data_IF_570011315389
#
_entry.id   IF_570011315389
#
_cell.length_a   1.000
_cell.length_b   1.000
_cell.length_c   1.000
_cell.angle_alpha   90.00
_cell.angle_beta   90.00
_cell.angle_gamma   90.00
#
_symmetry.space_group_name_H-M   'P 1'
#
loop_
_entity.id
_entity.type
_entity.pdbx_description
1 polymer ?
#
# COMPACT_ATOMS: atom_id res chain seq x y z
N UNK A 1 21.16 -18.64 14.08
CA UNK A 1 20.11 -18.68 13.21
C UNK A 1 19.14 -16.74 13.36
N UNK A 2 19.27 -16.60 12.16
CA UNK A 2 17.92 -15.02 12.30
C UNK A 2 16.80 -15.17 12.22
N UNK A 3 16.30 -14.27 12.54
CA UNK A 3 14.81 -14.11 13.05
C UNK A 3 13.78 -13.82 11.35
N UNK A 4 12.81 -13.77 11.89
CA UNK A 4 11.59 -13.36 10.67
C UNK A 4 10.77 -12.26 11.18
N UNK A 5 10.94 -11.34 9.80
CA UNK A 5 9.52 -10.41 9.99
C UNK A 5 8.45 -10.55 9.54
N UNK A 6 7.45 -10.43 9.91
CA UNK A 6 6.05 -10.97 9.76
C UNK A 6 5.62 -9.57 9.51
N UNK A 7 4.90 -9.52 7.88
CA UNK A 7 4.31 -8.01 7.78
C UNK A 7 3.09 -8.61 7.43
N UNK A 8 1.76 -8.16 7.96
CA UNK A 8 0.44 -8.39 8.39
C UNK A 8 -0.30 -7.82 7.32
N UNK A 9 -1.06 -7.93 5.80
CA UNK A 9 -1.58 -7.10 4.68
C UNK A 9 -2.60 -6.65 5.16
N UNK A 10 -3.56 -5.55 4.36
CA UNK A 10 -4.64 -5.11 4.85
C UNK A 10 -5.69 -5.31 5.04
N UNK A 11 -6.31 -5.38 6.32
CA UNK A 11 -7.48 -6.27 6.98
C UNK A 11 -8.96 -5.86 6.01
N UNK A 12 -9.50 -6.21 5.41
CA UNK A 12 -11.31 -6.20 5.15
C UNK A 12 -11.80 -5.42 6.18
N UNK A 13 -12.64 -4.36 5.64
CA UNK A 13 -13.52 -3.89 6.97
C UNK A 13 -15.42 -4.50 6.51
N UNK A 14 -16.19 -3.87 7.68
CA UNK A 14 -17.53 -3.93 7.38
C UNK A 14 -17.77 -2.76 6.98
N UNK A 15 -17.33 -1.43 7.09
CA UNK A 15 -17.54 -0.37 7.02
C UNK A 15 -17.01 0.22 5.67
N UNK A 16 -17.62 0.93 4.90
CA UNK A 16 -17.14 1.79 3.64
C UNK A 16 -15.61 2.26 4.01
N UNK A 17 -14.97 2.77 3.73
CA UNK A 17 -13.68 3.64 4.41
C UNK A 17 -12.78 3.69 2.93
N UNK A 18 -12.50 4.94 3.41
CA UNK A 18 -11.25 5.47 2.24
C UNK A 18 -10.58 6.27 3.71
N UNK A 19 -9.23 5.82 2.90
CA UNK A 19 -7.87 6.51 3.10
C UNK A 19 -7.07 7.19 2.17
N UNK A 20 -6.37 8.67 2.77
CA UNK A 20 -5.34 8.69 1.64
C UNK A 20 -4.12 9.41 2.42
N UNK A 21 -2.75 9.32 1.96
CA UNK A 21 -1.81 9.64 2.23
C UNK A 21 -0.95 10.29 1.16
N UNK A 22 -0.75 11.51 1.75
CA UNK A 22 0.48 12.31 0.70
C UNK A 22 1.86 12.73 1.62
N UNK A 23 3.00 12.68 1.15
CA UNK A 23 4.13 12.72 1.66
C UNK A 23 4.82 13.24 0.50
N UNK A 24 5.70 14.45 1.33
CA UNK A 24 6.66 15.14 0.21
C UNK A 24 8.33 14.97 1.14
N UNK A 25 8.94 14.49 0.35
CA UNK A 25 10.59 13.75 0.83
C UNK A 25 11.17 15.18 0.17
N UNK A 26 11.75 16.28 0.93
CA UNK A 26 12.10 17.28 0.86
C UNK A 26 14.17 16.96 0.72
N UNK A 27 14.27 15.53 0.91
CA UNK A 27 15.47 15.03 0.64
C UNK A 27 16.03 14.25 -0.65
N UNK A 28 14.56 13.88 -1.20
CA UNK A 28 14.39 13.33 -2.64
C UNK A 28 13.68 14.25 -3.57
N UNK A 29 13.79 15.28 -2.65
CA UNK A 29 12.58 15.95 -3.98
C UNK A 29 11.74 15.21 -4.61
N UNK A 30 10.82 14.43 -3.68
CA UNK A 30 10.19 13.72 -4.45
C UNK A 30 8.54 13.86 -3.47
N UNK A 31 8.22 12.78 -3.97
CA UNK A 31 6.56 12.30 -3.22
C UNK A 31 6.15 10.98 -3.24
N UNK A 32 5.15 10.62 -2.24
CA UNK A 32 4.48 9.29 -2.11
C UNK A 32 3.44 9.91 -2.07
N UNK A 33 2.65 9.04 -2.51
CA UNK A 33 0.97 9.04 -2.72
C UNK A 33 0.23 7.86 -2.18
N UNK A 34 -0.54 7.87 -1.56
CA UNK A 34 -1.29 6.55 -1.54
C UNK A 34 -2.53 6.31 -1.20
N UNK A 35 -3.30 5.67 -1.86
CA UNK A 35 -4.62 5.65 -1.43
C UNK A 35 -5.72 4.65 -1.38
N UNK A 36 -6.15 3.98 -0.13
CA UNK A 36 -6.59 3.20 0.28
C UNK A 36 -8.66 3.20 0.15
N UNK A 37 -9.19 2.18 -0.03
CA UNK A 37 -10.27 1.81 -0.34
C UNK A 37 -10.55 0.58 0.11
N UNK A 38 -11.57 0.29 1.31
CA UNK A 38 -12.13 -1.19 1.65
C UNK A 38 -13.80 -0.99 2.16
N UNK A 39 -14.53 -1.89 2.18
CA UNK A 39 -16.09 -2.27 2.34
C UNK A 39 -16.25 -3.12 2.41
N UNK A 40 -17.40 -3.66 3.03
CA UNK A 40 -18.08 -4.52 2.62
C UNK A 40 -19.82 -4.58 2.35
N UNK A 41 -20.54 -5.61 1.25
CA UNK A 41 -21.85 -5.41 1.20
C UNK A 41 -22.58 -6.99 1.50
N UNK A 42 -23.15 -7.26 2.62
CA UNK A 42 -23.76 -8.19 3.02
C UNK A 42 -22.32 -9.37 3.37
N UNK A 43 -22.44 -10.69 2.57
CA UNK A 43 -21.32 -12.04 2.76
C UNK A 43 -19.89 -11.21 2.13
N UNK A 44 -19.97 -9.83 1.41
CA UNK A 44 -18.74 -9.72 0.37
C UNK A 44 -17.81 -8.82 1.05
N UNK A 45 -16.76 -8.79 1.11
CA UNK A 45 -16.07 -7.57 1.48
C UNK A 45 -15.01 -7.67 0.45
N UNK A 46 -14.16 -6.30 0.08
CA UNK A 46 -13.11 -5.71 -0.65
C UNK A 46 -12.45 -4.73 -0.29
N UNK A 47 -11.29 -5.21 -0.57
CA UNK A 47 -9.91 -3.93 0.13
C UNK A 47 -9.32 -3.71 -1.52
N UNK A 48 -9.06 -2.72 -1.99
CA UNK A 48 -7.92 -1.78 -2.97
C UNK A 48 -7.52 -0.78 -2.31
N UNK A 49 -5.76 -0.96 -2.80
CA UNK A 49 -4.59 -0.01 -2.24
C UNK A 49 -3.95 0.12 -3.60
N UNK A 50 -3.84 1.80 -3.85
CA UNK A 50 -2.70 2.16 -4.80
C UNK A 50 -1.51 2.73 -3.57
N UNK A 51 -0.26 2.58 -4.68
CA UNK A 51 1.09 3.66 -4.33
C UNK A 51 1.33 3.81 -5.03
N UNK A 52 1.79 5.21 -4.67
CA UNK A 52 3.45 5.61 -6.06
C UNK A 52 4.00 6.80 -5.42
N UNK A 53 4.93 6.22 -5.96
CA UNK A 53 6.54 6.80 -5.02
C UNK A 53 7.27 7.46 -7.08
N UNK A 54 7.59 8.97 -6.14
CA UNK A 54 8.46 9.47 -7.40
C UNK A 54 9.31 10.28 -6.46
N UNK A 55 10.27 9.59 -6.76
CA UNK A 55 11.68 10.60 -5.79
C UNK A 55 12.94 10.01 -6.42
N UNK A 56 13.53 11.69 -6.26
CA UNK A 56 15.02 11.76 -7.04
C UNK A 56 16.18 11.02 -5.96
N UNK A 57 17.22 11.67 -6.70
CA UNK A 57 18.28 11.39 -6.07
C UNK A 57 18.09 11.96 -4.69
N UNK A 58 18.81 11.34 -4.08
CA UNK A 58 18.74 11.48 -2.15
C UNK A 58 19.96 12.33 -2.10
N UNK A 59 19.81 13.73 -1.10
CA UNK A 59 20.27 14.83 -1.13
C UNK A 59 21.00 15.05 0.38
N UNK A 60 22.26 15.02 0.50
CA UNK A 60 22.91 15.29 1.30
C UNK A 60 23.65 16.69 1.64
N UNK A 61 24.61 17.24 2.50
CA UNK A 61 25.10 18.41 2.64
C UNK A 61 26.29 18.38 1.54
N UNK A 62 26.81 16.98 1.48
CA UNK A 62 28.14 17.46 0.44
C UNK A 62 27.33 17.27 -1.20
N UNK A 63 26.56 17.13 -1.40
CA UNK A 63 25.93 16.77 -2.79
C UNK A 63 25.11 15.77 -3.06
N UNK A 64 23.86 15.47 -4.50
CA UNK A 64 23.35 14.18 -4.53
C UNK A 64 24.09 13.01 -4.57
N UNK A 65 23.04 11.89 -4.24
CA UNK A 65 23.93 10.50 -4.18
C UNK A 65 23.63 9.97 -5.32
N UNK A 66 24.13 9.88 -6.59
CA UNK A 66 24.11 9.34 -8.01
C UNK A 66 22.90 8.14 -7.62
N UNK A 67 22.07 7.59 -8.56
CA UNK A 67 21.43 6.50 -8.83
C UNK A 67 20.52 5.93 -7.54
N UNK A 68 20.00 6.76 -6.45
CA UNK A 68 19.58 6.61 -5.54
C UNK A 68 17.94 6.89 -5.65
N UNK A 69 17.53 7.59 -6.98
CA UNK A 69 15.81 8.00 -7.55
C UNK A 69 15.48 6.40 -7.54
N UNK A 70 13.81 6.69 -7.49
CA UNK A 70 12.80 5.45 -6.86
C UNK A 70 11.47 6.36 -7.80
N UNK A 71 11.55 5.51 -8.72
CA UNK A 71 9.69 5.28 -9.64
C UNK A 71 9.37 4.21 -9.34
N UNK A 72 8.37 4.44 -8.50
CA UNK A 72 7.29 2.85 -7.90
C UNK A 72 6.13 3.17 -8.25
N UNK A 73 5.05 1.97 -8.74
CA UNK A 73 4.01 2.09 -8.82
C UNK A 73 3.63 0.71 -8.03
N UNK A 74 2.56 0.89 -6.93
CA UNK A 74 2.54 -1.05 -6.29
C UNK A 74 0.56 -0.66 -6.05
N UNK A 75 0.32 -1.75 -6.80
CA UNK A 75 -1.40 -2.12 -6.65
C UNK A 75 -1.82 -3.37 -5.51
N UNK A 76 -2.25 -3.15 -4.96
CA UNK A 76 -3.05 -4.12 -3.93
C UNK A 76 -4.17 -4.26 -4.15
N UNK A 77 -4.98 -5.59 -4.51
CA UNK A 77 -6.67 -5.62 -4.17
C UNK A 77 -7.07 -6.71 -3.58
N UNK A 78 -7.61 -7.26 -2.74
CA UNK A 78 -8.37 -8.01 -1.94
C UNK A 78 -9.94 -8.15 -1.84
N UNK A 79 -10.10 -10.03 -2.53
CA UNK A 79 -11.52 -9.94 -2.80
C UNK A 79 -12.25 -10.92 -1.41
N UNK A 80 -12.95 -10.66 -1.06
CA UNK A 80 -13.22 -11.95 0.01
C UNK A 80 -15.30 -12.38 -0.05
N UNK A 81 -15.60 -13.38 0.08
CA UNK A 81 -16.96 -13.55 0.18
C UNK A 81 -16.97 -14.99 1.13
N UNK A 82 -18.37 -14.19 1.86
CA UNK A 82 -18.48 -15.28 3.02
C UNK A 82 -19.39 -16.34 3.11
N UNK A 83 -19.89 -17.77 3.42
CA UNK A 83 -20.28 -18.42 3.19
C UNK A 83 -20.21 -18.88 4.14
N UNK A 84 -21.38 -19.10 5.01
CA UNK A 84 -21.69 -19.77 6.54
C UNK A 84 -20.70 -20.21 7.12
N UNK A 85 -19.80 -21.30 6.29
CA UNK A 85 -19.18 -22.36 6.41
C UNK A 85 -17.87 -22.11 5.87
N UNK A 86 -17.56 -20.93 5.03
CA UNK A 86 -16.84 -21.22 3.60
C UNK A 86 -16.41 -20.10 3.42
N UNK A 87 -14.73 -19.43 3.16
CA UNK A 87 -14.03 -18.30 3.11
C UNK A 87 -13.60 -18.40 1.49
N UNK A 88 -13.87 -17.78 0.81
CA UNK A 88 -13.28 -17.31 -0.60
C UNK A 88 -12.23 -16.23 -0.61
N UNK A 89 -11.35 -16.33 -0.59
CA UNK A 89 -9.73 -14.90 -0.30
C UNK A 89 -9.73 -14.63 -1.73
N UNK A 90 -9.58 -13.63 -2.57
CA UNK A 90 -8.58 -13.71 -3.74
C UNK A 90 -7.89 -12.16 -3.66
N UNK A 91 -6.49 -12.53 -3.87
CA UNK A 91 -5.94 -11.10 -2.74
C UNK A 91 -4.79 -10.92 -4.46
N UNK A 92 -4.50 -9.92 -4.94
CA UNK A 92 -3.36 -9.64 -6.05
C UNK A 92 -2.57 -8.51 -5.42
N UNK A 93 -0.93 -8.13 -5.70
CA UNK A 93 -0.14 -7.48 -5.43
C UNK A 93 0.75 -7.58 -6.82
#
# INVERSE_FOLDING_TARGET
MGGVLYIEPERYSSDFSVDYMGIYDSNYSGITNNLGLKGSSGDFSYVLRGNMTDNQNFSTPDGEVENTWLKEYDFQGGLKYNLRNFHLILDYQ
#
